data_IF_921489380344
#
_entry.id   IF_921489380344
#
_cell.length_a   1.000
_cell.length_b   1.000
_cell.length_c   1.000
_cell.angle_alpha   90.00
_cell.angle_beta   90.00
_cell.angle_gamma   90.00
#
_symmetry.space_group_name_H-M   'P 1'
#
loop_
_entity.id
_entity.type
_entity.pdbx_description
1 polymer ?
#
# COMPACT_ATOMS: atom_id res chain seq x y z
N UNK A 1 3.29 -19.69 -13.82
CA UNK A 1 2.74 -18.66 -14.97
C UNK A 1 3.37 -18.09 -15.60
N UNK A 2 3.38 -17.73 -16.89
CA UNK A 2 4.40 -16.62 -17.64
C UNK A 2 3.57 -15.50 -16.84
N UNK A 3 4.53 -14.63 -16.83
CA UNK A 3 4.30 -13.20 -16.26
C UNK A 3 3.44 -12.23 -17.26
N UNK A 4 3.11 -12.48 -18.18
CA UNK A 4 2.22 -11.49 -19.03
C UNK A 4 0.86 -12.50 -19.23
N UNK A 5 0.99 -13.32 -19.03
CA UNK A 5 -0.65 -13.68 -18.51
C UNK A 5 -0.51 -13.14 -17.29
N UNK A 6 0.16 -13.05 -16.07
CA UNK A 6 -0.08 -12.98 -14.66
C UNK A 6 -1.22 -11.40 -14.72
N UNK A 7 0.00 -10.63 -15.68
CA UNK A 7 -0.71 -9.08 -15.56
C UNK A 7 -2.33 -9.50 -16.32
N UNK A 8 -1.78 -10.19 -17.47
CA UNK A 8 -3.28 -9.74 -17.99
C UNK A 8 -4.54 -10.03 -17.52
N UNK A 9 -4.21 -11.34 -16.74
CA UNK A 9 -5.58 -12.04 -16.03
C UNK A 9 -5.80 -11.29 -14.80
N UNK A 10 -5.09 -10.63 -13.98
CA UNK A 10 -4.73 -10.11 -13.01
C UNK A 10 -4.95 -8.67 -12.70
N UNK A 11 -5.71 -8.04 -13.49
CA UNK A 11 -5.29 -6.45 -14.22
C UNK A 11 -5.64 -5.61 -13.12
N UNK A 12 -4.77 -4.46 -12.73
CA UNK A 12 -4.66 -3.28 -11.69
C UNK A 12 -5.18 -1.93 -11.71
N UNK A 13 -5.06 -1.90 -13.14
CA UNK A 13 -5.41 -0.18 -13.48
C UNK A 13 -6.57 -0.14 -13.19
N UNK A 14 -7.56 -1.00 -12.84
CA UNK A 14 -9.04 -0.45 -12.13
C UNK A 14 -9.24 0.11 -10.86
N UNK A 15 -8.26 -0.40 -10.37
CA UNK A 15 -7.68 0.70 -9.10
C UNK A 15 -7.36 2.31 -9.07
N UNK A 16 -6.52 2.38 -10.49
CA UNK A 16 -6.53 4.10 -10.77
C UNK A 16 -7.85 4.55 -10.67
N UNK A 17 -8.79 4.27 -10.99
CA UNK A 17 -10.74 4.92 -10.94
C UNK A 17 -10.66 5.42 -9.41
N UNK A 18 -9.79 5.12 -8.24
CA UNK A 18 -10.05 5.42 -7.20
C UNK A 18 -9.12 6.31 -6.69
N UNK A 19 -8.03 7.04 -7.54
CA UNK A 19 -7.31 7.77 -7.15
C UNK A 19 -7.76 9.15 -6.99
N UNK A 20 -7.79 9.65 -5.79
CA UNK A 20 -8.90 11.06 -5.64
C UNK A 20 -7.94 11.93 -6.68
N UNK A 21 -9.05 12.70 -7.07
CA UNK A 21 -8.85 14.48 -7.72
C UNK A 21 -9.44 15.30 -7.34
N UNK A 22 -9.40 16.56 -7.90
CA UNK A 22 -9.75 17.73 -6.92
C UNK A 22 -11.08 17.84 -6.73
N UNK A 23 -12.16 16.91 -7.45
CA UNK A 23 -13.40 17.40 -7.26
C UNK A 23 -13.63 15.97 -6.10
N UNK A 24 -12.88 15.36 -5.76
CA UNK A 24 -12.91 14.43 -4.61
C UNK A 24 -13.12 15.47 -3.35
N UNK A 25 -11.97 15.78 -3.35
CA UNK A 25 -11.92 17.02 -1.88
C UNK A 25 -13.20 17.71 -1.50
N UNK A 26 -13.91 18.08 -2.64
CA UNK A 26 -15.08 18.61 -2.85
C UNK A 26 -16.30 17.80 -2.12
N UNK A 27 -16.27 16.63 -2.99
CA UNK A 27 -17.90 15.78 -2.84
C UNK A 27 -17.23 14.55 -1.80
N UNK A 28 -16.24 14.15 -1.20
CA UNK A 28 -16.30 13.19 -0.69
C UNK A 28 -15.49 13.60 0.98
N UNK A 29 -15.47 12.62 2.45
CA UNK A 29 -15.01 13.08 3.49
C UNK A 29 -13.93 12.75 3.63
N UNK A 30 -12.92 13.80 3.94
CA UNK A 30 -11.59 14.02 4.64
C UNK A 30 -10.99 12.20 4.50
N UNK A 31 -11.51 11.25 5.30
CA UNK A 31 -11.20 10.04 5.64
C UNK A 31 -11.61 9.28 4.33
N UNK A 32 -12.24 9.26 3.10
CA UNK A 32 -12.54 8.46 2.31
C UNK A 32 -11.53 9.07 1.29
N UNK A 33 -11.32 10.42 1.11
CA UNK A 33 -9.90 11.10 0.32
C UNK A 33 -8.93 10.43 0.45
N UNK A 34 -8.52 10.62 1.68
CA UNK A 34 -7.16 10.11 2.27
C UNK A 34 -7.00 8.16 2.07
N UNK A 35 -8.15 7.57 2.46
CA UNK A 35 -7.92 6.18 1.99
C UNK A 35 -7.78 6.24 0.45
N UNK A 36 -8.20 7.03 -0.80
CA UNK A 36 -8.43 6.95 -1.75
C UNK A 36 -7.06 7.16 -2.49
N UNK A 37 -6.22 7.73 -1.93
CA UNK A 37 -4.44 8.03 -1.69
C UNK A 37 -3.98 6.62 -1.41
N UNK A 38 -4.43 6.33 -0.30
CA UNK A 38 -3.78 4.60 -0.41
C UNK A 38 -3.76 3.80 -1.13
N UNK A 39 -5.17 3.82 -2.08
CA UNK A 39 -5.17 2.75 -3.06
C UNK A 39 -4.30 3.24 -4.15
N UNK A 40 -3.81 4.23 -3.89
CA UNK A 40 -3.03 4.85 -5.42
C UNK A 40 -1.89 4.28 -4.58
N UNK A 41 -1.72 4.20 -3.68
CA UNK A 41 -0.01 3.65 -2.96
C UNK A 41 0.18 2.31 -3.25
N UNK A 42 -1.26 1.66 -3.09
CA UNK A 42 -1.01 -0.17 -2.96
C UNK A 42 -1.00 -0.20 -4.42
N UNK A 43 -1.30 0.22 -5.15
CA UNK A 43 -1.22 0.30 -7.15
C UNK A 43 0.13 0.67 -7.36
N UNK A 44 0.43 1.32 -6.67
CA UNK A 44 2.38 1.46 -7.33
C UNK A 44 3.24 0.73 -6.62
N UNK A 45 2.71 0.11 -5.46
CA UNK A 45 3.68 -1.11 -4.93
C UNK A 45 3.54 -2.37 -5.65
N UNK A 46 2.19 -2.68 -6.11
CA UNK A 46 1.80 -4.00 -6.88
C UNK A 46 2.66 -3.95 -8.04
N UNK A 47 2.74 -2.51 -8.69
CA UNK A 47 3.40 -2.53 -9.91
C UNK A 47 5.05 -2.90 -10.13
N UNK A 48 5.61 -2.00 -9.13
CA UNK A 48 6.58 -2.18 -8.58
C UNK A 48 7.16 -3.09 -8.54
N UNK A 49 6.39 -4.20 -7.55
CA UNK A 49 6.61 -5.49 -7.30
C UNK A 49 6.77 -6.53 -8.21
N UNK A 50 5.22 -6.00 -9.59
CA UNK A 50 5.41 -7.07 -10.81
C UNK A 50 6.34 -6.89 -11.66
N UNK A 51 6.67 -5.46 -11.64
CA UNK A 51 7.88 -5.26 -12.61
C UNK A 51 9.38 -5.52 -11.86
N UNK A 52 9.87 -5.36 -10.78
CA UNK A 52 10.91 -6.09 -10.64
C UNK A 52 10.71 -7.73 -10.71
N UNK A 53 9.37 -8.20 -10.41
CA UNK A 53 9.21 -10.06 -10.60
C UNK A 53 10.01 -9.89 -12.35
N UNK A 54 9.12 -9.11 -12.97
CA UNK A 54 9.36 -9.49 -14.33
C UNK A 54 10.65 -9.46 -15.22
N UNK A 55 11.66 -8.18 -13.92
CA UNK A 55 12.75 -8.29 -14.95
C UNK A 55 13.80 -9.63 -14.08
N UNK A 56 13.37 -10.20 -12.96
CA UNK A 56 13.68 -11.26 -12.38
C UNK A 56 14.33 -12.28 -13.20
N UNK A 57 13.44 -12.58 -14.39
CA UNK A 57 13.10 -13.49 -15.60
C UNK A 57 13.89 -13.02 -16.92
N UNK A 58 14.81 -11.93 -16.61
CA UNK A 58 15.50 -11.43 -17.73
C UNK A 58 16.69 -12.18 -17.68
N UNK A 59 17.75 -12.65 -18.86
CA UNK A 59 18.86 -13.49 -18.63
C UNK A 59 19.50 -11.97 -19.32
N UNK A 60 19.32 -11.39 -20.43
CA UNK A 60 20.01 -10.49 -21.69
C UNK A 60 19.28 -9.38 -21.05
N UNK A 61 20.48 -8.33 -20.31
CA UNK A 61 20.10 -6.66 -20.26
C UNK A 61 20.64 -5.75 -21.10
N UNK A 62 21.09 -6.24 -22.10
CA UNK A 62 22.15 -5.61 -23.07
C UNK A 62 23.46 -5.25 -22.94
N UNK A 63 24.04 -4.59 -24.08
CA UNK A 63 25.35 -4.70 -23.69
C UNK A 63 25.82 -3.37 -23.20
N UNK A 64 25.04 -2.77 -22.00
CA UNK A 64 25.36 -1.61 -21.11
C UNK A 64 25.89 -2.01 -19.80
N UNK A 65 25.63 -3.39 -19.26
CA UNK A 65 25.28 -4.14 -17.68
C UNK A 65 25.99 -5.54 -18.45
N UNK A 66 27.63 -4.99 -17.92
CA UNK A 66 28.54 -5.93 -17.58
C UNK A 66 28.23 -6.69 -16.51
N UNK A 67 28.37 -8.14 -16.56
CA UNK A 67 28.36 -8.94 -15.37
C UNK A 67 29.54 -9.59 -15.01
N UNK A 68 30.07 -8.84 -13.85
CA UNK A 68 31.58 -9.23 -13.38
C UNK A 68 32.34 -10.55 -13.06
N UNK A 69 30.97 -11.90 -13.02
CA UNK A 69 31.18 -12.79 -12.35
C UNK A 69 29.99 -13.98 -12.56
N UNK A 70 30.95 -15.44 -12.76
CA UNK A 70 29.65 -16.57 -12.86
C UNK A 70 28.34 -16.35 -12.13
N UNK A 71 28.51 -15.74 -10.91
CA UNK A 71 26.83 -15.45 -10.17
C UNK A 71 26.61 -14.44 -10.29
N UNK A 72 26.91 -13.36 -11.22
CA UNK A 72 26.44 -12.01 -11.37
C UNK A 72 25.02 -11.82 -11.65
N UNK A 73 24.50 -12.73 -12.83
CA UNK A 73 23.10 -12.73 -13.27
C UNK A 73 22.59 -13.14 -12.09
N UNK A 74 22.70 -14.32 -11.30
CA UNK A 74 21.62 -15.44 -10.20
C UNK A 74 21.63 -14.02 -9.06
N UNK A 75 22.39 -13.04 -8.59
CA UNK A 75 22.40 -12.07 -7.80
C UNK A 75 21.51 -11.12 -7.97
N UNK A 76 21.55 -10.87 -9.67
CA UNK A 76 20.83 -9.67 -10.43
C UNK A 76 19.35 -10.25 -10.10
N UNK A 77 19.04 -11.29 -10.44
CA UNK A 77 17.72 -11.80 -10.05
C UNK A 77 17.10 -11.81 -8.79
N UNK A 78 18.06 -12.13 -8.00
CA UNK A 78 18.06 -12.19 -6.87
C UNK A 78 17.39 -10.68 -5.65
N UNK A 79 18.42 -9.83 -6.72
CA UNK A 79 18.07 -8.58 -6.09
C UNK A 79 16.63 -7.87 -6.16
N UNK A 80 16.21 -8.11 -7.70
CA UNK A 80 14.71 -8.24 -7.89
C UNK A 80 13.50 -8.80 -7.53
N UNK A 81 13.85 -9.93 -7.45
CA UNK A 81 13.25 -10.75 -6.29
C UNK A 81 13.06 -10.46 -4.82
N UNK A 82 14.08 -9.65 -4.16
CA UNK A 82 13.88 -8.76 -2.90
C UNK A 82 13.17 -7.58 -3.18
N UNK A 83 13.64 -7.25 -3.98
CA UNK A 83 12.53 -4.99 -4.53
C UNK A 83 11.42 -6.37 -4.32
N UNK A 84 10.83 -7.12 -5.34
CA UNK A 84 9.57 -7.65 -5.63
C UNK A 84 9.17 -7.95 -4.04
N UNK A 85 9.57 -8.36 -3.26
CA UNK A 85 9.58 -8.99 -1.69
C UNK A 85 8.75 -7.64 -0.85
N UNK A 86 9.77 -6.54 -1.04
CA UNK A 86 10.01 -5.41 0.02
C UNK A 86 8.66 -4.93 -0.86
N UNK A 87 8.30 -4.34 -1.85
CA UNK A 87 6.67 -3.80 -2.54
C UNK A 87 5.85 -4.74 -2.12
N UNK A 88 5.69 -5.70 -2.01
CA UNK A 88 4.63 -6.75 -2.14
C UNK A 88 3.78 -6.31 -0.30
N UNK A 89 5.03 -6.49 0.21
CA UNK A 89 4.99 -6.09 1.70
C UNK A 89 4.70 -4.93 2.27
N UNK A 90 5.29 -3.59 1.41
CA UNK A 90 4.55 -2.39 1.13
C UNK A 90 2.78 -2.42 0.99
N UNK A 91 3.00 -3.16 0.24
CA UNK A 91 1.48 -2.83 -0.47
C UNK A 91 0.21 -3.24 0.84
N UNK A 92 0.95 -4.70 1.10
CA UNK A 92 0.14 -4.96 2.58
C UNK A 92 -0.44 -3.90 3.98
N UNK A 93 1.00 -3.19 3.69
CA UNK A 93 1.09 -2.08 4.91
C UNK A 93 0.02 -1.05 4.48
N UNK A 94 0.30 -0.57 3.01
CA UNK A 94 -0.34 0.83 3.14
C UNK A 94 -1.99 -0.29 2.54
N UNK A 95 -2.65 -1.26 2.39
CA UNK A 95 -3.48 -1.66 2.07
C UNK A 95 -4.20 -1.47 3.87
N UNK A 96 -4.08 -1.77 4.40
CA UNK A 96 -4.05 -1.54 6.05
C UNK A 96 -4.62 -0.30 6.65
N UNK A 97 -3.61 0.76 6.09
CA UNK A 97 -3.42 2.26 6.25
C UNK A 97 -4.66 2.51 5.54
N UNK A 98 -4.81 2.15 4.52
CA UNK A 98 -5.88 2.48 3.92
C UNK A 98 -7.75 2.30 4.28
N UNK A 99 -7.76 1.41 5.22
CA UNK A 99 -8.92 1.11 5.59
C UNK A 99 -8.90 2.02 7.32
N UNK A 100 -7.69 1.45 7.44
CA UNK A 100 -7.58 2.26 9.00
C UNK A 100 -7.90 3.73 8.99
N UNK A 101 -7.53 4.44 7.75
CA UNK A 101 -7.55 5.72 7.34
C UNK A 101 -9.15 5.99 7.22
N UNK A 102 -9.96 5.31 6.20
CA UNK A 102 -10.78 5.36 5.87
C UNK A 102 -11.99 4.50 7.60
N UNK A 103 -11.66 4.60 7.91
CA UNK A 103 -12.49 4.04 9.07
C UNK A 103 -12.13 5.40 10.72
N UNK A 104 -11.20 6.26 9.97
CA UNK A 104 -10.60 7.24 11.12
C UNK A 104 -11.34 8.50 10.80
N UNK A 105 -10.77 9.45 11.13
CA UNK A 105 -10.73 11.00 11.58
C UNK A 105 -11.79 11.67 9.92
N UNK A 106 -12.68 11.92 10.18
CA UNK A 106 -13.64 12.87 8.82
C UNK A 106 -13.67 14.02 8.81
N UNK A 107 -12.53 15.03 9.89
CA UNK A 107 -12.23 16.12 9.94
C UNK A 107 -11.39 16.54 9.29
N UNK A 108 -11.65 17.99 8.42
CA UNK A 108 -10.36 18.53 7.64
C UNK A 108 -9.04 18.26 7.94
N UNK A 109 -8.68 18.38 9.28
CA UNK A 109 -7.47 18.87 9.90
C UNK A 109 -6.77 17.70 9.35
N UNK A 110 -6.91 16.67 9.84
CA UNK A 110 -6.09 15.41 8.83
C UNK A 110 -5.28 15.50 7.52
N UNK A 111 -6.38 16.47 6.47
CA UNK A 111 -5.92 16.64 5.10
C UNK A 111 -4.94 18.28 5.40
N UNK A 112 -4.90 19.14 6.73
CA UNK A 112 -4.28 19.96 6.72
C UNK A 112 -2.93 20.13 7.50
N UNK A 113 -3.27 19.28 8.14
CA UNK A 113 -1.80 18.98 9.33
C UNK A 113 -1.59 17.53 8.89
N UNK A 114 -0.44 17.63 8.22
CA UNK A 114 0.60 17.10 8.26
C UNK A 114 1.00 15.67 9.69
N UNK A 115 1.21 16.69 10.46
CA UNK A 115 1.48 15.96 11.77
C UNK A 115 0.30 15.11 12.42
N UNK A 116 -0.92 15.49 12.60
CA UNK A 116 -2.39 15.01 12.82
C UNK A 116 -2.60 13.65 11.76
N UNK A 117 -2.10 13.54 10.46
CA UNK A 117 -1.83 12.81 9.08
C UNK A 117 -1.08 11.94 9.85
N UNK A 118 -0.03 11.79 10.05
CA UNK A 118 1.73 11.10 10.37
C UNK A 118 1.25 10.65 12.16
N UNK A 119 0.27 11.10 12.84
CA UNK A 119 0.16 10.46 14.56
C UNK A 119 -0.96 9.41 13.80
N UNK A 120 -2.27 9.07 12.52
CA UNK A 120 -2.81 8.54 12.43
C UNK A 120 -2.30 7.44 11.61
N UNK A 121 -1.11 7.65 10.64
CA UNK A 121 -0.80 6.67 10.12
C UNK A 121 0.06 5.58 11.42
N UNK A 122 0.94 5.93 12.48
CA UNK A 122 1.21 5.30 13.69
C UNK A 122 0.88 4.83 13.97
N UNK A 123 -0.60 5.47 14.38
CA UNK A 123 -1.64 4.01 15.18
C UNK A 123 -1.97 3.20 14.23
N UNK A 124 -1.45 3.12 13.18
CA UNK A 124 -2.25 1.85 12.20
C UNK A 124 -1.30 0.26 12.57
N UNK A 125 -2.05 -0.44 13.70
CA UNK A 125 -1.27 -1.71 13.76
C UNK A 125 -1.86 -2.52 13.48
N UNK A 126 -1.77 -3.81 13.35
CA UNK A 126 -3.14 -4.71 12.92
C UNK A 126 -3.79 -5.03 14.16
N UNK A 127 -3.47 -4.88 15.34
CA UNK A 127 -4.66 -5.35 16.64
C UNK A 127 -5.34 -4.01 16.63
N UNK A 128 -4.68 -2.48 16.56
CA UNK A 128 -5.22 -1.19 16.39
C UNK A 128 -6.96 -1.32 15.29
N UNK A 129 -6.30 -1.87 13.99
CA UNK A 129 -6.94 -2.18 12.82
C UNK A 129 -8.24 -3.21 12.88
N UNK A 130 -8.14 -4.12 13.68
CA UNK A 130 -9.11 -5.42 14.02
C UNK A 130 -9.85 -4.82 15.21
N UNK A 131 -9.54 -3.95 16.31
CA UNK A 131 -10.39 -3.56 17.04
C UNK A 131 -11.13 -2.47 16.62
N UNK A 132 -10.91 -1.74 15.48
CA UNK A 132 -11.23 -0.51 14.74
C UNK A 132 -12.57 -1.09 14.14
N UNK A 133 -12.33 -2.29 13.22
CA UNK A 133 -13.13 -3.14 12.36
C UNK A 133 -14.15 -3.22 13.11
N UNK A 134 -13.95 -3.98 14.26
CA UNK A 134 -14.90 -4.99 15.26
C UNK A 134 -16.07 -3.44 16.11
N UNK A 135 -15.76 -2.14 16.40
CA UNK A 135 -16.34 -1.25 16.61
C UNK A 135 -17.04 -0.41 15.86
N UNK A 136 -16.16 -0.49 14.55
CA UNK A 136 -17.40 -0.26 13.39
C UNK A 136 -18.28 -1.27 13.18
N UNK A 137 -18.73 -2.49 13.95
CA UNK A 137 -19.65 -3.35 12.97
C UNK A 137 -19.23 -4.17 11.69
N UNK A 138 -18.10 -4.04 11.35
CA UNK A 138 -18.10 -4.24 10.07
C UNK A 138 -17.35 -5.70 9.69
N UNK A 139 -17.82 -6.59 9.92
CA UNK A 139 -17.56 -8.03 9.47
C UNK A 139 -16.70 -8.19 8.44
N UNK A 140 -17.36 -8.04 7.60
CA UNK A 140 -17.05 -8.50 6.46
C UNK A 140 -15.53 -8.03 6.02
N UNK A 141 -15.55 -6.80 6.24
CA UNK A 141 -14.10 -6.02 6.15
C UNK A 141 -13.02 -6.77 6.77
N UNK A 142 -13.76 -6.94 8.60
CA UNK A 142 -12.39 -7.95 9.48
C UNK A 142 -12.22 -9.57 9.10
N UNK A 143 -13.31 -10.34 8.18
CA UNK A 143 -13.06 -11.48 7.79
C UNK A 143 -12.17 -11.73 6.77
N UNK A 144 -12.10 -10.46 5.90
CA UNK A 144 -11.77 -10.15 4.59
C UNK A 144 -9.79 -10.13 4.88
N UNK A 145 -9.81 -9.18 5.92
CA UNK A 145 -8.29 -8.59 6.44
C UNK A 145 -7.56 -9.87 7.07
N UNK A 146 -8.84 -10.15 7.70
CA UNK A 146 -7.75 -11.94 9.06
C UNK A 146 -7.66 -12.89 7.70
N UNK A 147 -8.55 -13.25 6.70
CA UNK A 147 -8.01 -14.46 5.84
C UNK A 147 -6.89 -14.05 5.04
N UNK A 148 -6.36 -12.47 4.68
CA UNK A 148 -4.76 -13.16 4.16
C UNK A 148 -4.26 -12.56 5.45
N UNK A 149 -4.05 -12.34 6.55
CA UNK A 149 -3.47 -12.22 7.21
C UNK A 149 -2.95 -13.40 7.72
N UNK A 150 -3.85 -14.63 8.13
CA UNK A 150 -3.83 -15.98 8.47
C UNK A 150 -3.08 -17.08 7.21
N UNK A 151 -3.37 -16.48 5.91
CA UNK A 151 -2.86 -17.02 5.10
C UNK A 151 -1.39 -17.48 4.88
N UNK A 152 -0.98 -18.81 4.32
CA UNK A 152 0.08 -19.10 4.55
C UNK A 152 1.49 -18.58 3.60
N UNK A 153 0.92 -18.23 2.64
CA UNK A 153 1.95 -17.40 1.54
C UNK A 153 2.25 -16.21 2.40
N UNK A 154 0.96 -15.43 2.87
CA UNK A 154 1.65 -14.02 3.15
C UNK A 154 2.64 -14.41 4.18
N UNK A 155 2.17 -14.89 5.19
CA UNK A 155 2.90 -15.45 6.78
C UNK A 155 4.61 -15.26 6.42
N UNK A 156 4.38 -16.42 5.24
CA UNK A 156 5.85 -16.82 4.72
C UNK A 156 6.57 -15.21 3.68
N UNK A 157 6.06 -15.01 3.13
CA UNK A 157 6.20 -13.68 2.69
C UNK A 157 6.79 -12.46 3.99
N UNK A 158 5.50 -12.30 4.80
CA UNK A 158 6.22 -11.33 6.03
C UNK A 158 7.67 -11.63 6.76
N UNK A 159 7.70 -12.64 7.03
CA UNK A 159 8.67 -13.65 7.61
C UNK A 159 10.25 -13.65 6.82
N UNK A 160 9.96 -14.01 5.37
CA UNK A 160 11.10 -13.40 4.38
C UNK A 160 11.37 -11.68 4.94
N UNK A 161 10.50 -10.99 5.04
CA UNK A 161 11.10 -9.79 4.71
C UNK A 161 11.27 -9.53 5.64
N UNK A 162 10.65 -9.67 7.00
CA UNK A 162 11.08 -8.93 8.26
C UNK A 162 12.85 -9.73 8.84
N UNK A 163 13.08 -10.84 7.77
CA UNK A 163 14.34 -11.77 8.22
C UNK A 163 15.41 -10.29 7.51
N UNK A 164 15.02 -9.76 6.47
CA UNK A 164 16.07 -8.75 5.76
C UNK A 164 16.33 -8.07 6.50
N UNK A 165 15.02 -7.51 6.92
CA UNK A 165 14.97 -5.95 7.44
C UNK A 165 15.63 -5.89 8.56
N UNK A 166 15.49 -7.30 9.97
CA UNK A 166 16.89 -7.55 11.02
C UNK A 166 17.93 -8.20 11.01
N UNK A 167 17.55 -9.17 9.89
CA UNK A 167 18.86 -10.13 9.78
C UNK A 167 19.89 -9.94 8.89
N UNK A 168 19.10 -9.34 8.45
CA UNK A 168 20.30 -8.42 6.75
C UNK A 168 20.25 -9.55 5.59
N UNK A 169 20.78 -10.76 4.90
CA UNK A 169 20.62 -11.60 3.80
C UNK A 169 21.20 -12.60 4.12
N UNK A 170 19.79 -13.49 3.55
CA UNK A 170 19.97 -15.23 3.25
C UNK A 170 21.24 -15.55 3.13
N UNK A 171 21.43 -16.90 3.06
CA UNK A 171 22.44 -17.58 2.45
C UNK A 171 21.78 -17.87 1.21
N UNK A 172 21.87 -17.87 -0.26
CA UNK A 172 21.19 -18.61 -0.96
C UNK A 172 22.13 -19.47 -1.57
N UNK A 173 21.10 -20.68 -1.78
CA UNK A 173 21.19 -21.32 -2.69
C UNK A 173 22.00 -21.78 -3.78
N UNK A 174 23.49 -22.10 -4.02
CA UNK A 174 24.27 -21.97 -5.36
C UNK A 174 24.99 -21.06 -5.85
N UNK A 175 24.97 -19.92 -4.69
CA UNK A 175 25.64 -18.63 -4.65
C UNK A 175 27.16 -18.50 -3.72
N UNK A 176 27.25 -19.43 -2.54
CA UNK A 176 28.64 -19.92 -2.53
C UNK A 176 28.60 -20.76 -1.63
N UNK A 177 30.16 -21.52 -0.68
CA UNK A 177 29.83 -22.47 0.14
C UNK A 177 29.38 -21.80 1.52
N UNK A 178 28.86 -22.71 2.34
CA UNK A 178 28.08 -22.18 3.48
C UNK A 178 28.97 -21.27 4.49
N UNK A 179 28.82 -20.70 4.59
CA UNK A 179 29.29 -19.72 6.02
C UNK A 179 29.37 -20.28 7.14
N UNK A 180 28.42 -21.21 7.69
CA UNK A 180 28.45 -21.70 8.64
C UNK A 180 29.60 -22.61 9.31
N UNK A 181 30.80 -22.44 8.91
CA UNK A 181 32.23 -23.49 9.36
C UNK A 181 32.92 -22.40 10.03
N UNK A 182 33.13 -22.40 10.78
CA UNK A 182 34.17 -21.86 11.60
C UNK A 182 35.87 -22.31 11.10
N UNK A 183 36.89 -21.16 10.33
CA UNK A 183 37.50 -21.92 9.88
C UNK A 183 38.96 -22.79 10.40
N UNK A 184 38.23 -22.82 11.65
CA UNK A 184 39.27 -23.90 12.58
C UNK A 184 38.55 -24.49 13.84
N UNK A 185 38.87 -25.86 13.63
CA UNK A 185 38.46 -26.28 15.35
C UNK A 185 39.31 -26.26 16.57
N UNK A 186 38.63 -26.16 17.70
CA UNK A 186 40.08 -25.82 18.88
C UNK A 186 39.18 -27.51 19.82
N UNK A 187 40.41 -28.71 19.99
CA UNK A 187 40.15 -29.28 20.98
C UNK A 187 38.99 -30.36 20.13
N UNK A 188 38.78 -30.54 18.99
CA UNK A 188 38.23 -31.39 18.13
C UNK A 188 36.50 -30.65 18.19
N UNK A 189 36.45 -29.51 18.81
CA UNK A 189 35.01 -28.55 18.95
C UNK A 189 35.02 -28.08 17.62
N UNK A 190 34.05 -28.28 16.63
CA UNK A 190 33.56 -27.52 15.63
C UNK A 190 33.13 -25.89 15.92
N UNK A 191 33.96 -24.77 16.32
CA UNK A 191 32.83 -23.79 16.69
C UNK A 191 31.39 -23.70 15.50
N UNK A 192 29.96 -22.70 15.45
CA UNK A 192 29.72 -22.63 14.36
C UNK A 192 30.00 -21.06 14.06
N UNK A 193 30.28 -20.48 13.00
CA UNK A 193 29.97 -19.39 12.67
C UNK A 193 28.42 -19.08 12.79
N UNK A 194 28.31 -17.44 12.31
CA UNK A 194 26.87 -16.74 12.32
C UNK A 194 25.83 -17.51 11.55
N UNK A 195 25.04 -17.88 12.13
CA UNK A 195 23.86 -18.41 11.22
C UNK A 195 22.98 -17.55 10.28
N UNK A 196 22.86 -17.96 9.06
CA UNK A 196 21.90 -17.75 8.15
C UNK A 196 20.98 -18.54 7.60
N UNK A 197 19.80 -18.32 7.45
CA UNK A 197 18.83 -18.98 6.85
C UNK A 197 19.18 -19.61 4.87
N UNK A 198 18.50 -20.28 4.87
CA UNK A 198 19.13 -20.62 3.32
C UNK A 198 18.03 -20.39 2.65
N UNK A 199 17.62 -19.92 1.58
CA UNK A 199 17.06 -19.29 0.63
C UNK A 199 17.21 -19.89 -0.36
N UNK A 200 16.12 -20.66 -1.52
CA UNK A 200 15.69 -20.68 -2.69
C UNK A 200 14.99 -20.19 -3.49
N UNK A 201 15.78 -19.85 -5.16
CA UNK A 201 15.20 -18.45 -5.39
C UNK A 201 14.12 -19.06 -6.10
N UNK A 202 13.96 -20.29 -6.59
CA UNK A 202 12.62 -20.32 -7.37
C UNK A 202 11.65 -20.34 -6.72
N UNK A 203 11.83 -20.86 -5.15
CA UNK A 203 11.15 -21.28 -4.41
C UNK A 203 10.14 -19.67 -3.69
N UNK A 204 11.23 -18.86 -3.46
CA UNK A 204 10.73 -17.37 -3.31
C UNK A 204 10.18 -17.01 -4.65
N UNK A 205 10.27 -16.59 -5.86
CA UNK A 205 9.65 -16.48 -7.07
C UNK A 205 8.34 -16.89 -7.26
N UNK A 206 8.22 -18.38 -7.13
CA UNK A 206 6.83 -19.04 -7.11
C UNK A 206 5.92 -18.42 -5.94
N UNK A 207 6.56 -18.23 -4.74
CA UNK A 207 5.51 -17.79 -3.39
C UNK A 207 5.18 -16.31 -3.88
N UNK A 208 6.20 -15.42 -4.38
CA UNK A 208 5.74 -14.14 -4.86
C UNK A 208 4.60 -13.91 -6.16
N UNK A 209 4.55 -15.08 -7.21
CA UNK A 209 3.79 -14.90 -7.79
C UNK A 209 2.24 -15.31 -7.24
N UNK A 210 2.67 -16.56 -6.27
CA UNK A 210 1.04 -16.85 -5.72
C UNK A 210 0.35 -15.71 -5.15
N UNK A 211 1.05 -15.03 -4.55
CA UNK A 211 1.06 -13.89 -3.20
C UNK A 211 0.12 -13.02 -4.23
N UNK A 212 0.85 -12.33 -5.63
CA UNK A 212 0.14 -11.25 -6.36
C UNK A 212 -1.30 -11.59 -6.73
N UNK A 213 -1.46 -13.03 -6.83
CA UNK A 213 -2.81 -13.29 -7.18
C UNK A 213 -3.56 -13.29 -5.87
N UNK A 214 -3.52 -13.95 -4.86
CA UNK A 214 -4.22 -13.83 -3.39
C UNK A 214 -3.97 -12.35 -3.27
N UNK A 215 -3.41 -11.52 -3.21
CA UNK A 215 -3.68 -10.35 -3.07
C UNK A 215 -4.47 -9.34 -3.63
N UNK A 216 -4.34 -9.55 -5.24
CA UNK A 216 -5.31 -8.89 -5.85
C UNK A 216 -6.94 -9.31 -5.31
N UNK A 217 -6.88 -10.44 -5.66
CA UNK A 217 -8.68 -10.76 -5.01
C UNK A 217 -9.33 -10.27 -3.71
N UNK A 218 -7.91 -10.31 -3.01
CA UNK A 218 -8.24 -9.61 -2.15
C UNK A 218 -8.46 -8.13 -1.14
N UNK A 219 -7.23 -7.26 -2.16
CA UNK A 219 -7.72 -5.90 -2.35
C UNK A 219 -8.84 -5.12 -3.16
N UNK A 220 -8.84 -6.01 -4.15
CA UNK A 220 -10.26 -5.67 -5.06
C UNK A 220 -11.54 -5.74 -4.10
N UNK A 221 -11.61 -7.14 -3.09
CA UNK A 221 -12.72 -7.24 -2.28
C UNK A 221 -12.79 -5.96 -1.73
N UNK A 222 -11.80 -5.75 -0.82
CA UNK A 222 -11.43 -4.39 0.11
C UNK A 222 -12.04 -3.46 -0.58
N UNK A 223 -11.66 -2.73 -1.63
CA UNK A 223 -12.47 -1.91 -2.53
C UNK A 223 -14.01 -1.53 -2.43
N UNK A 224 -14.39 -2.53 -2.89
CA UNK A 224 -15.34 -3.21 -3.40
C UNK A 224 -16.55 -3.21 -1.56
N UNK A 225 -15.87 -3.46 -1.07
CA UNK A 225 -16.89 -3.47 0.22
C UNK A 225 -16.70 -2.19 0.91
N UNK A 226 -15.90 -1.32 1.01
CA UNK A 226 -15.59 0.09 1.65
C UNK A 226 -15.99 1.51 0.62
N UNK A 227 -15.62 1.16 -0.48
CA UNK A 227 -15.57 2.55 -1.02
C UNK A 227 -17.02 2.93 -1.74
N UNK A 228 -17.39 4.12 -1.72
CA UNK A 228 -18.78 4.38 -2.30
C UNK A 228 -18.76 3.90 -4.02
N UNK A 229 -19.99 3.44 -4.60
CA UNK A 229 -19.97 3.31 -5.55
C UNK A 229 -19.18 4.53 -7.18
N UNK A 230 -20.25 5.36 -6.43
CA UNK A 230 -20.21 6.94 -6.71
C UNK A 230 -19.10 7.68 -6.69
N UNK A 231 -17.69 6.76 -5.84
CA UNK A 231 -16.19 7.64 -5.97
C UNK A 231 -15.43 7.75 -6.90
N UNK A 232 -15.98 6.60 -7.49
CA UNK A 232 -14.92 6.85 -9.10
C UNK A 232 -15.80 7.73 -10.47
N UNK A 233 -16.63 8.65 -10.01
CA UNK A 233 -17.51 9.20 -10.43
C UNK A 233 -17.21 11.08 -10.00
N UNK A 234 -16.37 11.89 -10.43
CA UNK A 234 -15.99 13.29 -9.81
C UNK A 234 -17.05 14.47 -10.02
N UNK A 235 -18.15 14.18 -10.98
CA UNK A 235 -18.61 15.28 -11.08
C UNK A 235 -19.13 15.51 -9.62
N UNK A 236 -19.17 17.28 -10.00
CA UNK A 236 -19.29 17.79 -8.73
C UNK A 236 -21.00 18.98 -8.96
N UNK A 237 -22.02 18.87 -7.93
CA UNK A 237 -22.75 19.34 -8.19
C UNK A 237 -22.79 21.01 -6.51
N UNK A 238 -23.89 21.68 -7.09
CA UNK A 238 -24.01 23.01 -6.50
C UNK A 238 -23.84 22.17 -4.57
N UNK A 239 -24.77 21.41 -4.76
CA UNK A 239 -25.16 20.67 -3.55
C UNK A 239 -23.56 20.85 -2.39
N UNK A 240 -22.60 19.83 -3.65
CA UNK A 240 -21.77 19.44 -3.08
C UNK A 240 -20.61 20.34 -2.19
N UNK A 241 -20.65 21.54 -3.24
CA UNK A 241 -20.02 23.11 -2.49
C UNK A 241 -20.76 23.33 -1.15
N UNK A 242 -21.91 23.43 -1.25
CA UNK A 242 -22.77 23.82 -0.23
C UNK A 242 -22.51 23.18 1.36
N UNK A 243 -22.27 21.81 1.07
CA UNK A 243 -21.46 20.61 1.85
C UNK A 243 -20.59 21.39 2.60
N UNK A 244 -19.45 21.29 1.99
CA UNK A 244 -17.87 22.00 1.63
C UNK A 244 -18.00 22.85 2.55
N UNK A 245 -18.33 23.68 2.04
CA UNK A 245 -19.06 25.02 2.89
C UNK A 245 -19.01 25.16 4.29
N UNK A 246 -20.27 24.35 4.82
CA UNK A 246 -20.95 24.25 5.79
C UNK A 246 -19.96 23.47 6.63
N UNK A 247 -19.26 22.55 6.11
CA UNK A 247 -18.39 21.46 6.66
C UNK A 247 -16.94 22.42 7.71
N UNK A 248 -16.34 23.13 6.51
CA UNK A 248 -15.43 24.30 6.59
C UNK A 248 -15.69 25.74 7.67
N UNK A 249 -16.82 25.90 8.08
CA UNK A 249 -17.35 26.57 9.07
C UNK A 249 -17.14 26.27 10.58
N UNK A 250 -18.18 24.60 10.35
CA UNK A 250 -18.75 23.98 11.45
C UNK A 250 -17.37 23.54 12.26
N UNK A 251 -16.11 23.47 10.96
CA UNK A 251 -14.86 23.17 11.82
C UNK A 251 -13.28 24.34 12.20
N UNK A 252 -14.79 25.95 12.13
CA UNK A 252 -14.01 26.69 12.31
C UNK A 252 -12.36 27.26 11.27
N UNK A 253 -12.66 26.83 10.22
CA UNK A 253 -11.86 27.23 9.10
C UNK A 253 -12.03 28.03 8.45
N UNK A 254 -13.50 29.01 8.34
CA UNK A 254 -13.93 29.86 8.18
C UNK A 254 -14.88 30.71 9.02
N UNK A 255 -14.53 31.81 9.32
CA UNK A 255 -15.20 32.99 10.09
C UNK A 255 -15.94 33.88 9.68
N UNK A 256 -16.93 34.49 10.02
CA UNK A 256 -18.22 34.39 9.22
C UNK A 256 -18.71 35.83 8.37
N UNK A 257 -17.83 36.71 8.31
CA UNK A 257 -17.72 37.60 7.61
C UNK A 257 -17.14 38.27 6.55
N UNK A 258 -15.48 37.43 6.90
CA UNK A 258 -14.66 38.66 6.15
C UNK A 258 -13.66 37.65 4.67
N UNK A 259 -14.17 36.27 5.03
CA UNK A 259 -13.51 35.25 3.83
C UNK A 259 -14.31 34.69 2.64
N UNK A 260 -15.66 34.74 3.11
CA UNK A 260 -16.63 34.31 1.82
C UNK A 260 -16.13 35.15 0.66
N UNK A 261 -16.33 36.48 0.90
CA UNK A 261 -16.41 37.65 -0.05
C UNK A 261 -14.47 37.41 -0.95
N UNK A 262 -13.72 36.81 -0.09
CA UNK A 262 -12.19 36.76 -0.86
C UNK A 262 -12.19 35.58 -1.47
N UNK A 263 -13.50 34.60 -1.47
CA UNK A 263 -13.28 33.26 -2.17
C UNK A 263 -12.78 32.85 -3.50
N UNK A 264 -13.49 34.73 -3.94
CA UNK A 264 -13.69 34.21 -5.14
C UNK A 264 -14.28 33.32 -6.23
N UNK A 265 -15.19 32.39 -5.49
CA UNK A 265 -15.94 31.22 -6.04
C UNK A 265 -16.63 32.03 -7.43
N UNK A 266 -16.28 32.65 -8.25
CA UNK A 266 -17.15 32.73 -9.54
C UNK A 266 -17.63 31.35 -9.83
N UNK A 267 -18.59 30.66 -10.29
CA UNK A 267 -19.19 29.58 -10.63
C UNK A 267 -19.78 30.18 -11.89
N UNK A 268 -19.35 30.01 -13.01
CA UNK A 268 -19.80 30.53 -14.67
C UNK A 268 -20.97 30.28 -14.52
N UNK A 269 -21.78 31.82 -14.51
CA UNK A 269 -23.66 31.19 -14.60
C UNK A 269 -24.51 31.17 -13.87
N UNK A 270 -23.89 31.12 -12.25
CA UNK A 270 -24.90 31.11 -11.07
C UNK A 270 -24.68 31.71 -9.88
N UNK A 271 -25.26 32.39 -9.58
CA UNK A 271 -24.98 33.49 -8.50
C UNK A 271 -25.21 32.87 -7.26
N UNK A 272 -24.59 32.11 -6.71
CA UNK A 272 -24.46 31.47 -4.92
C UNK A 272 -25.17 32.36 -4.27
N UNK A 273 -26.79 31.81 -3.65
CA UNK A 273 -27.59 32.56 -2.72
C UNK A 273 -26.81 32.45 -1.64
N UNK A 274 -26.08 33.90 -0.97
CA UNK A 274 -25.35 33.82 0.40
C UNK A 274 -26.62 33.64 1.52
N UNK A 275 -26.57 32.24 2.57
CA UNK A 275 -27.13 32.46 3.50
C UNK A 275 -27.43 34.06 4.29
N UNK A 276 -29.01 34.27 4.01
CA UNK A 276 -29.50 35.31 5.31
C UNK A 276 -28.89 34.70 6.40
N UNK A 277 -28.08 34.90 7.43
CA UNK A 277 -27.77 34.80 8.86
C UNK A 277 -28.79 35.38 9.62
N UNK A 278 -30.20 35.05 10.14
CA UNK A 278 -30.96 35.51 10.81
C UNK A 278 -30.16 36.38 12.38
N UNK A 279 -30.11 37.72 12.57
CA UNK A 279 -29.47 38.04 13.82
C UNK A 279 -29.74 37.68 14.94
#
# INVERSE_FOLDING_TARGET
MEFNRLFNKYDINDWLKYKPRDAHYVKFLPNQVIAGLKIDDVYSQILNARESLALSEIDDFGERIVLAHNNSLKRLHLKFLFDALASYNYAIDSSWQMIYLYLGEEEYEILLNKQKYYKALRGCTRENLLYLLRLAGNKKVYYCVESLFNDLITKELREYYNYIKHRGTYNIEGLKESIHRFPFEVEGKEFRGAYRETLNIDTLKRRLIEFDVLFHEYFKSLILMLFPKDFQNPVIKARDFKTLLEKLFENGFLNDDDNITKLGLEIPGHEIPIPKLYK
#
